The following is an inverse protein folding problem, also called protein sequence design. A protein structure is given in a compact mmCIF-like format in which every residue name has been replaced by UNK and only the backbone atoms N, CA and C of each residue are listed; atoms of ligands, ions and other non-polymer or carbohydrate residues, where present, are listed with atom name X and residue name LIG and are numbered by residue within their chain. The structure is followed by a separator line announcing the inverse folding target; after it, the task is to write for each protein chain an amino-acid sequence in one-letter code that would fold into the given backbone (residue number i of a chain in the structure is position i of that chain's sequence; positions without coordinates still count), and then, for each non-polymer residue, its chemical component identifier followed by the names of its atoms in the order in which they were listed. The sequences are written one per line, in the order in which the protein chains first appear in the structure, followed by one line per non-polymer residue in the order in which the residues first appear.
data_IF_458064361084
#
_entry.id   IF_458064361084
#
_cell.length_a   1.000
_cell.length_b   1.000
_cell.length_c   1.000
_cell.angle_alpha   90.00
_cell.angle_beta   90.00
_cell.angle_gamma   90.00
#
_symmetry.space_group_name_H-M   'P 1'
#
loop_
_entity.id
_entity.type
_entity.pdbx_description
1 polymer ?
#
# COMPACT_ATOMS: atom_id res chain seq x y z
N UNK A 1 -18.76 -25.58 8.29
CA UNK A 1 -18.34 -25.35 6.55
C UNK A 1 -17.66 -24.12 6.86
N UNK A 2 -16.34 -23.99 6.05
CA UNK A 2 -15.71 -22.90 6.10
C UNK A 2 -16.35 -21.92 5.67
N UNK A 3 -15.86 -20.89 6.10
CA UNK A 3 -16.06 -19.37 5.84
C UNK A 3 -15.47 -18.96 4.33
N UNK A 4 -16.10 -18.51 3.47
CA UNK A 4 -15.87 -17.88 2.49
C UNK A 4 -16.63 -17.08 1.79
N UNK A 5 -15.55 -15.80 1.62
CA UNK A 5 -15.65 -14.38 1.40
C UNK A 5 -16.93 -14.27 0.20
N UNK A 6 -16.14 -15.18 -0.51
CA UNK A 6 -16.91 -15.29 -2.52
C UNK A 6 -18.12 -15.95 -2.55
N UNK A 7 -18.89 -15.73 -1.38
CA UNK A 7 -20.62 -15.82 -1.55
C UNK A 7 -21.25 -14.93 -0.80
N UNK A 8 -20.48 -13.92 -0.68
CA UNK A 8 -21.47 -12.64 -0.54
C UNK A 8 -21.15 -11.55 -2.04
N UNK A 9 -22.37 -10.88 -2.35
CA UNK A 9 -22.03 -9.87 -3.48
C UNK A 9 -21.33 -8.41 -2.39
N UNK A 10 -21.00 -7.69 -3.24
CA UNK A 10 -20.36 -6.33 -3.06
C UNK A 10 -21.48 -5.57 -2.03
N UNK A 11 -22.47 -5.58 -2.57
CA UNK A 11 -23.71 -4.70 -1.60
C UNK A 11 -23.88 -5.37 -0.03
N UNK A 12 -23.75 -6.79 -0.30
CA UNK A 12 -23.78 -7.71 1.21
C UNK A 12 -22.36 -7.30 2.03
N UNK A 13 -21.50 -7.47 1.30
CA UNK A 13 -20.22 -7.09 2.15
C UNK A 13 -20.08 -5.44 2.47
N UNK A 14 -20.44 -4.77 1.74
CA UNK A 14 -20.85 -3.08 2.10
C UNK A 14 -21.42 -3.22 3.52
N UNK A 15 -22.75 -3.97 3.48
CA UNK A 15 -23.91 -3.77 4.30
C UNK A 15 -23.17 -4.20 5.88
N UNK A 16 -22.38 -5.08 5.59
CA UNK A 16 -21.37 -5.59 7.00
C UNK A 16 -19.91 -5.06 7.27
N UNK A 17 -20.35 -3.66 6.94
CA UNK A 17 -19.18 -2.65 7.08
C UNK A 17 -19.18 -2.06 8.82
N UNK A 18 -18.26 -2.43 9.75
CA UNK A 18 -18.74 -1.98 11.36
C UNK A 18 -17.30 -0.46 11.33
N UNK A 19 -16.54 -0.64 10.53
CA UNK A 19 -15.88 0.87 10.19
C UNK A 19 -14.98 1.33 8.94
N UNK A 20 -15.60 2.70 8.93
CA UNK A 20 -14.90 3.18 7.55
C UNK A 20 -13.56 4.14 8.38
N UNK A 21 -12.09 3.25 7.71
CA UNK A 21 -10.82 3.83 7.67
C UNK A 21 -10.63 4.76 6.79
N UNK A 22 -11.37 4.98 5.48
CA UNK A 22 -11.39 6.04 4.56
C UNK A 22 -12.36 6.14 4.09
N UNK A 23 -13.21 7.49 3.82
CA UNK A 23 -14.30 7.78 2.85
C UNK A 23 -13.54 7.84 1.67
N UNK A 24 -14.46 7.41 0.65
CA UNK A 24 -14.27 8.38 -0.88
C UNK A 24 -14.47 9.33 -1.35
N UNK A 25 -13.78 9.98 -2.30
CA UNK A 25 -14.12 11.23 -3.07
C UNK A 25 -13.39 11.88 -3.72
N UNK A 26 -13.15 12.25 -4.95
CA UNK A 26 -12.18 12.58 -5.71
C UNK A 26 -11.61 11.13 -6.63
N UNK A 27 -10.26 10.93 -6.62
CA UNK A 27 -9.81 9.52 -6.71
C UNK A 27 -9.41 8.88 -5.90
N UNK A 28 -10.45 8.65 -4.60
CA UNK A 28 -10.08 8.15 -3.18
C UNK A 28 -10.92 6.97 -3.51
N UNK A 29 -10.45 5.47 -3.28
CA UNK A 29 -11.35 4.63 -2.84
C UNK A 29 -12.43 4.49 -1.18
N UNK A 30 -13.47 4.29 -1.28
CA UNK A 30 -14.11 3.73 0.14
C UNK A 30 -12.46 2.37 0.97
N UNK A 31 -12.30 2.36 1.75
CA UNK A 31 -11.59 1.51 3.03
C UNK A 31 -12.22 1.38 4.00
N UNK A 32 -12.91 0.02 4.31
CA UNK A 32 -13.87 -0.27 4.91
C UNK A 32 -13.27 -1.66 5.59
N UNK A 33 -13.86 -2.16 7.10
CA UNK A 33 -13.66 -3.53 8.00
C UNK A 33 -14.99 -3.86 7.58
N UNK A 34 -14.88 -4.59 7.17
CA UNK A 34 -15.84 -5.82 6.99
C UNK A 34 -16.08 -6.97 8.16
N UNK A 35 -17.12 -7.23 8.71
CA UNK A 35 -17.00 -8.48 10.00
C UNK A 35 -18.73 -9.38 9.42
N UNK A 36 -18.51 -10.16 9.28
CA UNK A 36 -19.30 -11.09 9.07
C UNK A 36 -18.98 -12.73 10.09
N UNK A 37 -19.97 -12.91 10.92
CA UNK A 37 -19.78 -14.42 11.73
C UNK A 37 -18.16 -13.92 12.50
N UNK A 38 -17.55 -12.83 12.42
CA UNK A 38 -16.24 -13.06 13.51
C UNK A 38 -15.47 -12.95 12.84
N UNK A 39 -15.48 -13.11 11.29
CA UNK A 39 -14.09 -12.91 10.39
C UNK A 39 -14.13 -11.49 9.84
N UNK A 40 -13.04 -11.01 10.25
CA UNK A 40 -12.91 -9.85 9.76
C UNK A 40 -12.04 -9.72 8.56
N UNK A 41 -12.36 -8.96 7.28
CA UNK A 41 -11.79 -8.29 6.38
C UNK A 41 -11.87 -6.79 5.82
N UNK A 42 -10.66 -6.42 4.99
CA UNK A 42 -10.69 -4.90 4.24
C UNK A 42 -10.83 -4.85 3.27
N UNK A 43 -12.37 -4.30 2.76
CA UNK A 43 -12.48 -3.98 1.96
C UNK A 43 -11.99 -2.45 1.17
N UNK A 44 -11.76 -2.91 0.07
CA UNK A 44 -10.83 -1.38 -0.58
C UNK A 44 -12.35 -1.26 -2.02
N UNK A 45 -12.80 -0.21 -2.11
CA UNK A 45 -13.82 -0.09 -3.04
C UNK A 45 -13.67 1.24 -3.87
N UNK A 46 -13.54 1.05 -5.57
CA UNK A 46 -13.18 2.39 -6.10
C UNK A 46 -14.27 2.74 -6.61
N UNK A 47 -15.32 2.26 -5.78
CA UNK A 47 -17.16 2.99 -6.11
C UNK A 47 -17.25 4.39 -4.93
N UNK A 48 -16.05 4.10 -4.38
CA UNK A 48 -16.49 5.39 -3.61
C UNK A 48 -15.44 6.97 -4.06
N UNK A 49 -15.21 6.31 -5.28
CA UNK A 49 -14.75 7.23 -6.08
C UNK A 49 -15.69 8.37 -6.73
N UNK A 50 -15.12 9.51 -7.34
CA UNK A 50 -16.06 10.57 -8.32
C UNK A 50 -16.39 9.40 -10.10
N UNK A 51 -17.71 9.36 -9.96
CA UNK A 51 -18.11 8.20 -10.99
C UNK A 51 -17.39 8.25 -12.19
N UNK A 52 -16.84 9.33 -12.78
CA UNK A 52 -16.08 8.88 -14.16
C UNK A 52 -14.60 8.43 -13.66
N UNK A 53 -13.92 8.87 -12.81
CA UNK A 53 -12.82 7.99 -12.26
C UNK A 53 -12.61 6.91 -11.89
N UNK A 54 -13.52 6.66 -10.83
CA UNK A 54 -14.10 4.89 -10.60
C UNK A 54 -14.04 4.40 -11.73
N UNK A 55 -14.69 4.73 -13.49
CA UNK A 55 -15.77 3.89 -14.24
C UNK A 55 -14.46 3.91 -14.48
N UNK A 56 -13.64 4.74 -15.31
CA UNK A 56 -12.75 4.61 -16.41
C UNK A 56 -11.43 4.01 -15.26
N UNK A 57 -11.06 4.59 -14.59
CA UNK A 57 -9.72 4.33 -13.43
C UNK A 57 -9.26 3.15 -12.60
N UNK A 58 -10.58 3.52 -11.70
CA UNK A 58 -11.25 2.05 -11.17
C UNK A 58 -10.52 0.85 -11.33
N UNK A 59 -10.98 0.30 -12.44
CA UNK A 59 -10.37 -1.14 -13.02
C UNK A 59 -8.72 -1.27 -12.92
N UNK A 60 -8.41 -0.17 -13.76
CA UNK A 60 -7.00 -0.32 -13.44
C UNK A 60 -6.34 -0.50 -12.49
N UNK A 61 -7.00 0.90 -11.47
CA UNK A 61 -6.40 0.18 -10.45
C UNK A 61 -6.21 -0.84 -9.45
N UNK A 62 -7.37 -1.00 -9.40
CA UNK A 62 -7.75 -2.25 -8.59
C UNK A 62 -6.97 -3.69 -8.99
N UNK A 63 -6.86 -3.48 -10.57
CA UNK A 63 -6.38 -4.92 -11.06
C UNK A 63 -4.66 -4.70 -11.09
N UNK A 64 -3.99 -3.43 -10.96
CA UNK A 64 -2.77 -3.58 -10.31
C UNK A 64 -2.56 -3.77 -8.93
N UNK A 65 -3.39 -3.06 -8.24
CA UNK A 65 -2.96 -3.80 -7.16
C UNK A 65 -3.46 -5.13 -6.62
N UNK A 66 -4.51 -5.99 -6.74
CA UNK A 66 -4.59 -7.01 -6.74
C UNK A 66 -3.73 -8.03 -7.83
N UNK A 67 -2.78 -7.76 -8.40
CA UNK A 67 -1.87 -8.27 -9.07
C UNK A 67 -0.40 -8.15 -8.14
N UNK A 68 -0.30 -7.33 -7.32
CA UNK A 68 0.47 -7.17 -6.84
C UNK A 68 0.43 -8.19 -5.47
N UNK A 69 -0.80 -7.97 -4.61
CA UNK A 69 -1.37 -8.99 -3.56
C UNK A 69 -1.09 -10.25 -4.05
N UNK A 70 -1.43 -10.68 -4.86
CA UNK A 70 -1.25 -12.02 -5.60
C UNK A 70 -0.04 -12.64 -6.11
N UNK A 71 1.05 -11.33 -5.72
CA UNK A 71 2.62 -12.03 -5.64
C UNK A 71 3.25 -11.80 -4.51
N UNK A 72 2.25 -11.23 -3.42
CA UNK A 72 3.29 -10.42 -2.22
C UNK A 72 2.07 -11.81 -1.43
N UNK A 73 1.59 -12.88 -1.36
CA UNK A 73 0.61 -13.59 -0.96
C UNK A 73 1.46 -14.74 -0.02
N UNK A 74 2.55 -14.82 -0.16
CA UNK A 74 3.24 -15.36 0.84
C UNK A 74 4.38 -14.23 1.67
N UNK A 75 4.12 -12.90 1.55
CA UNK A 75 4.99 -11.95 2.29
C UNK A 75 4.29 -11.41 3.61
N UNK A 76 4.70 -12.48 4.63
CA UNK A 76 3.87 -11.86 6.10
C UNK A 76 3.65 -10.54 6.49
N UNK A 77 4.57 -9.24 5.85
CA UNK A 77 4.21 -7.88 6.17
C UNK A 77 3.34 -7.43 4.88
N UNK A 78 2.48 -7.90 4.59
CA UNK A 78 1.21 -7.44 3.58
C UNK A 78 0.03 -8.36 3.62
N UNK A 79 -1.23 -7.70 3.35
CA UNK A 79 -2.14 -8.01 3.68
C UNK A 79 -2.39 -9.53 2.70
N UNK A 80 -2.94 -10.07 2.67
CA UNK A 80 -3.22 -11.10 1.88
C UNK A 80 -4.73 -11.05 1.00
N UNK A 81 -4.71 -11.34 -0.58
CA UNK A 81 -6.00 -10.85 -1.03
C UNK A 81 -6.84 -11.92 -0.67
N UNK A 82 -7.96 -11.60 -0.21
CA UNK A 82 -9.43 -12.53 -0.17
C UNK A 82 -10.35 -12.88 -1.46
N UNK A 83 -10.52 -12.24 -1.90
CA UNK A 83 -11.70 -12.23 -2.88
C UNK A 83 -11.42 -10.60 -3.63
N UNK A 84 -12.16 -10.61 -5.08
CA UNK A 84 -12.44 -9.47 -5.79
C UNK A 84 -14.06 -9.70 -5.88
N UNK A 85 -14.70 -8.85 -5.46
CA UNK A 85 -16.38 -8.98 -6.02
C UNK A 85 -16.81 -8.24 -6.97
N UNK A 86 -16.11 -7.21 -7.45
CA UNK A 86 -16.05 -6.46 -8.67
C UNK A 86 -14.85 -6.32 -9.31
N UNK A 87 -14.68 -5.80 -10.45
CA UNK A 87 -13.27 -5.26 -11.43
C UNK A 87 -13.06 -3.64 -10.59
N UNK A 88 -13.72 -3.06 -9.65
CA UNK A 88 -13.34 -2.16 -9.02
C UNK A 88 -13.27 -2.42 -7.65
N UNK A 89 -13.61 -3.37 -6.73
CA UNK A 89 -13.33 -4.02 -5.41
C UNK A 89 -12.64 -4.77 -5.08
N UNK A 90 -11.68 -5.01 -3.72
CA UNK A 90 -10.92 -6.44 -3.56
C UNK A 90 -10.96 -6.51 -1.58
N UNK A 91 -11.56 -7.70 -1.57
CA UNK A 91 -11.22 -7.93 0.14
C UNK A 91 -9.86 -8.38 0.48
N UNK A 92 -9.13 -7.65 1.20
CA UNK A 92 -7.69 -8.30 1.29
C UNK A 92 -7.42 -8.63 3.40
N UNK A 93 -6.42 -9.45 3.71
CA UNK A 93 -6.52 -9.57 5.17
C UNK A 93 -6.62 -8.30 5.89
N UNK A 94 -7.45 -8.03 7.20
CA UNK A 94 -7.95 -7.03 8.18
C UNK A 94 -6.26 -7.67 9.06
N UNK A 95 -5.55 -6.63 9.19
CA UNK A 95 -4.39 -6.51 10.32
C UNK A 95 -4.48 -5.69 11.44
N UNK A 96 -4.69 -5.88 12.86
CA UNK A 96 -4.82 -5.56 14.37
C UNK A 96 -3.28 -4.62 14.53
N UNK A 97 -3.66 -3.64 13.83
CA UNK A 97 -2.11 -2.50 13.60
C UNK A 97 -2.67 -1.06 13.44
N UNK A 98 -2.04 -0.27 13.79
CA UNK A 98 -2.11 1.56 13.92
C UNK A 98 -1.04 1.92 12.95
N UNK A 99 -1.16 3.05 12.75
CA UNK A 99 -0.57 3.89 11.31
C UNK A 99 0.69 4.04 11.95
N UNK A 100 1.82 3.88 11.93
CA UNK A 100 3.16 4.04 12.63
C UNK A 100 3.15 5.98 12.69
N UNK A 101 2.54 6.59 12.65
CA UNK A 101 2.64 8.44 12.75
C UNK A 101 1.44 8.73 13.74
N UNK A 102 0.63 7.80 14.26
CA UNK A 102 -0.73 7.71 14.90
C UNK A 102 -1.00 6.54 15.77
N UNK A 103 0.39 6.04 16.47
CA UNK A 103 0.69 4.94 17.80
C UNK A 103 -0.37 5.41 19.19
N UNK A 104 -1.41 5.17 19.31
CA UNK A 104 -2.13 5.31 20.45
C UNK A 104 -2.57 4.08 21.61
N UNK A 105 -2.21 2.96 21.04
CA UNK A 105 -1.99 1.74 22.58
C UNK A 105 -0.83 1.15 22.86
N UNK A 106 0.51 1.27 21.93
CA UNK A 106 1.60 0.74 22.50
C UNK A 106 2.69 1.84 21.81
N UNK A 107 4.07 1.66 21.95
CA UNK A 107 5.49 2.03 21.15
C UNK A 107 6.07 1.45 20.89
N UNK A 108 6.49 0.78 19.88
CA UNK A 108 7.34 -0.25 19.72
C UNK A 108 8.88 0.35 19.93
N UNK A 109 9.81 -0.75 20.28
CA UNK A 109 11.07 -0.41 20.28
C UNK A 109 11.64 0.08 18.43
N UNK A 110 12.40 0.90 19.18
CA UNK A 110 12.35 1.97 17.15
C UNK A 110 13.35 1.61 16.71
N UNK A 111 14.62 0.92 17.41
CA UNK A 111 16.08 0.48 16.91
C UNK A 111 15.45 -1.36 16.16
N UNK A 112 14.38 -2.04 17.05
CA UNK A 112 14.17 -2.96 16.37
C UNK A 112 12.93 -3.01 15.21
N UNK A 113 11.96 -2.45 15.43
CA UNK A 113 11.18 -1.96 14.52
C UNK A 113 11.84 -1.08 13.12
N UNK A 114 12.83 -0.35 13.18
CA UNK A 114 13.68 -0.48 11.68
C UNK A 114 14.03 -1.09 11.13
N UNK A 115 14.86 -1.90 11.46
CA UNK A 115 15.48 -3.67 11.46
C UNK A 115 14.46 -4.44 10.84
N UNK A 116 13.17 -4.73 11.55
CA UNK A 116 12.36 -4.81 10.80
C UNK A 116 11.32 -4.64 9.41
N UNK A 117 11.29 -3.24 9.57
CA UNK A 117 11.05 -2.67 8.34
C UNK A 117 11.58 -2.98 7.36
N UNK A 118 13.10 -2.82 7.44
CA UNK A 118 14.02 -2.73 6.54
C UNK A 118 14.19 -3.97 6.01
N UNK A 119 14.08 -4.76 6.85
CA UNK A 119 13.86 -6.49 6.02
C UNK A 119 12.21 -7.07 5.62
N UNK A 120 11.28 -6.34 6.04
CA UNK A 120 10.20 -6.24 5.36
C UNK A 120 10.09 -5.31 4.46
N UNK A 121 10.86 -4.50 3.71
CA UNK A 121 10.98 -3.76 2.55
C UNK A 121 11.72 -4.70 1.55
N UNK A 122 12.51 -5.28 2.02
CA UNK A 122 13.45 -6.32 1.53
C UNK A 122 12.33 -7.69 0.90
N UNK A 123 11.78 -8.28 1.73
CA UNK A 123 10.77 -9.36 1.89
C UNK A 123 10.12 -9.09 0.28
N UNK A 124 9.30 -7.55 0.26
CA UNK A 124 8.53 -7.11 -0.63
C UNK A 124 9.44 -7.16 -2.15
N UNK A 125 10.23 -6.68 -1.82
CA UNK A 125 11.30 -6.61 -3.33
C UNK A 125 11.93 -8.26 -3.59
N UNK A 126 11.80 -9.02 -3.03
CA UNK A 126 12.51 -10.49 -3.48
C UNK A 126 11.09 -10.96 -4.19
N UNK A 127 9.78 -10.81 -3.61
CA UNK A 127 8.79 -10.90 -4.62
C UNK A 127 8.50 -10.30 -5.90
N UNK A 128 9.39 -9.12 -6.26
CA UNK A 128 9.13 -8.61 -7.32
C UNK A 128 8.16 -7.68 -7.31
N UNK A 129 7.96 -7.05 -6.01
CA UNK A 129 7.21 -5.82 -5.89
C UNK A 129 8.11 -5.03 -5.70
N UNK A 130 8.16 -3.55 -6.05
CA UNK A 130 8.59 -2.18 -5.31
C UNK A 130 7.47 -1.41 -4.93
N UNK A 131 7.10 -1.04 -3.59
CA UNK A 131 6.03 -0.20 -3.23
C UNK A 131 5.49 0.58 -3.97
N UNK A 132 6.70 1.63 -3.86
CA UNK A 132 6.94 2.89 -4.27
C UNK A 132 5.84 4.50 -4.10
N UNK A 133 5.57 4.22 -2.77
CA UNK A 133 4.99 5.21 -1.49
C UNK A 133 4.93 5.13 0.08
N UNK A 134 5.85 4.40 0.22
CA UNK A 134 6.67 4.04 1.43
C UNK A 134 6.84 5.33 2.20
N UNK A 135 7.29 5.93 1.62
CA UNK A 135 7.39 7.67 1.81
C UNK A 135 5.84 8.52 2.41
N UNK A 136 5.04 7.77 1.80
CA UNK A 136 3.74 8.49 2.66
C UNK A 136 3.71 7.68 4.13
N UNK A 137 4.21 8.18 5.38
CA UNK A 137 3.93 7.12 6.70
C UNK A 137 2.71 6.69 6.96
N UNK A 138 1.68 6.85 6.29
CA UNK A 138 0.25 6.23 6.51
C UNK A 138 -0.02 5.12 6.28
N UNK A 139 1.14 4.62 4.86
CA UNK A 139 1.29 3.51 4.79
C UNK A 139 1.74 2.47 5.17
N UNK A 140 2.54 2.88 6.68
CA UNK A 140 3.30 1.69 7.71
C UNK A 140 2.68 1.53 8.51
N UNK A 141 1.64 0.67 9.09
CA UNK A 141 1.44 0.46 10.21
C UNK A 141 2.10 -0.56 11.20
N UNK A 142 1.83 -0.57 12.48
CA UNK A 142 2.29 -1.58 13.53
C UNK A 142 1.32 -2.20 14.28
N UNK A 143 1.69 -4.08 13.85
CA UNK A 143 1.21 -4.57 15.10
C UNK A 143 1.66 -4.74 16.19
N UNK A 144 0.79 -4.98 17.32
CA UNK A 144 0.92 -5.13 18.16
C UNK A 144 2.63 -6.08 18.89
N UNK A 145 2.63 -6.94 17.85
CA UNK A 145 4.05 -6.83 18.20
C UNK A 145 5.23 -6.31 17.63
N UNK A 146 5.32 -4.80 17.50
CA UNK A 146 6.08 -4.37 16.96
C UNK A 146 6.60 -4.86 15.43
N UNK A 147 5.75 -5.78 14.49
CA UNK A 147 5.92 -6.03 13.63
C UNK A 147 5.33 -4.61 12.37
N UNK A 148 5.59 -4.51 10.95
CA UNK A 148 5.58 -3.36 10.38
C UNK A 148 4.51 -4.19 9.08
N UNK A 149 3.81 -3.37 9.24
CA UNK A 149 2.60 -4.14 8.11
C UNK A 149 2.81 -2.63 6.81
N UNK A 150 2.93 -3.30 5.82
CA UNK A 150 2.71 -2.54 4.41
C UNK A 150 1.51 -2.60 4.03
N UNK A 151 0.78 -1.41 3.76
CA UNK A 151 -0.52 -0.70 3.06
C UNK A 151 -0.38 -0.39 2.06
N UNK A 152 -1.89 -0.28 0.86
CA UNK A 152 -1.66 0.58 -0.22
C UNK A 152 0.10 0.85 -1.42
N UNK A 153 -1.14 -0.59 -2.38
CA UNK A 153 0.23 -1.01 -3.35
C UNK A 153 -0.16 -0.48 -4.46
N UNK A 154 -1.40 0.65 -4.39
CA UNK A 154 -1.86 1.05 -5.98
C UNK A 154 -0.97 1.70 -6.68
N UNK A 155 0.85 2.72 -5.80
CA UNK A 155 1.30 2.74 -6.82
C UNK A 155 2.40 1.67 -7.01
N UNK A 156 2.42 0.95 -6.85
CA UNK A 156 3.45 -0.25 -6.67
C UNK A 156 3.99 -0.72 -8.36
N UNK A 157 5.28 -1.12 -8.45
CA UNK A 157 5.73 -1.26 -9.63
C UNK A 157 5.91 -3.07 -9.63
N UNK A 158 6.12 -3.33 -10.79
CA UNK A 158 5.82 -5.02 -10.73
C UNK A 158 7.26 -5.28 -11.54
N UNK A 159 8.46 -6.20 -11.40
CA UNK A 159 9.38 -6.90 -11.37
C UNK A 159 8.79 -7.47 -12.57
N UNK A 160 9.69 -7.17 -13.88
CA UNK A 160 9.24 -7.93 -15.32
C UNK A 160 10.08 -9.12 -15.40
N UNK A 161 10.43 -9.46 -16.50
CA UNK A 161 11.08 -10.61 -17.10
C UNK A 161 12.58 -10.38 -16.69
N UNK A 162 13.50 -11.35 -16.77
CA UNK A 162 14.64 -10.86 -16.77
C UNK A 162 15.67 -10.30 -17.60
N UNK A 163 15.10 -10.57 -19.47
CA UNK A 163 15.80 -9.76 -20.24
C UNK A 163 14.66 -8.62 -20.60
N UNK A 164 14.06 -8.22 -19.99
CA UNK A 164 13.72 -6.50 -20.08
C UNK A 164 14.56 -5.50 -18.97
N UNK A 165 15.75 -5.59 -19.86
CA UNK A 165 16.58 -4.90 -18.63
C UNK A 165 16.08 -3.24 -18.42
N UNK A 166 15.37 -2.51 -19.02
CA UNK A 166 15.05 -1.10 -18.85
C UNK A 166 13.93 -1.33 -17.46
N UNK A 167 13.02 -2.37 -17.49
CA UNK A 167 12.32 -3.10 -16.35
C UNK A 167 13.46 -3.84 -15.21
N UNK A 168 14.09 -3.97 -15.44
CA UNK A 168 14.94 -4.80 -13.83
C UNK A 168 15.67 -3.27 -13.82
N UNK A 169 15.75 -2.50 -14.10
CA UNK A 169 16.67 -1.16 -14.20
C UNK A 169 16.09 -0.31 -13.04
N UNK A 170 14.10 -0.17 -14.02
CA UNK A 170 13.53 1.00 -12.98
C UNK A 170 13.17 0.25 -11.47
N UNK A 171 12.80 -1.25 -11.97
CA UNK A 171 12.17 -1.96 -10.28
C UNK A 171 13.48 -1.90 -9.52
N UNK A 172 14.83 -1.82 -9.92
CA UNK A 172 15.58 -1.25 -8.67
C UNK A 172 15.98 0.11 -8.34
N UNK A 173 15.86 0.71 -8.95
CA UNK A 173 15.40 2.67 -8.75
C UNK A 173 14.05 2.39 -7.82
N UNK A 174 13.07 2.13 -7.95
CA UNK A 174 12.23 2.21 -7.22
C UNK A 174 12.08 0.95 -5.85
N UNK A 175 12.58 0.37 -6.00
CA UNK A 175 13.62 -0.44 -4.46
C UNK A 175 14.15 0.40 -3.94
N UNK A 176 15.10 1.26 -4.40
CA UNK A 176 16.22 2.39 -3.51
C UNK A 176 15.39 3.71 -3.17
N UNK A 177 14.15 4.10 -3.77
CA UNK A 177 13.33 4.96 -3.22
C UNK A 177 12.63 4.50 -1.91
N UNK A 178 12.19 2.95 -2.14
CA UNK A 178 11.22 2.36 -1.18
C UNK A 178 12.17 2.44 0.70
N UNK A 179 13.44 2.46 -0.08
CA UNK A 179 14.42 1.93 1.28
C UNK A 179 14.32 3.60 1.75
N UNK A 180 14.69 4.71 1.44
CA UNK A 180 14.63 6.38 1.94
C UNK A 180 13.25 6.48 2.64
N UNK A 181 12.21 4.95 2.98
CA UNK A 181 11.06 5.77 3.52
C UNK A 181 11.16 5.66 4.85
N UNK A 182 12.66 4.25 4.87
CA UNK A 182 12.70 4.50 6.46
C UNK A 182 13.44 5.61 7.09
N UNK A 183 14.41 6.30 6.52
CA UNK A 183 15.05 7.16 7.07
C UNK A 183 14.46 8.54 6.89
N UNK A 184 12.98 8.40 6.22
CA UNK A 184 12.06 9.76 6.03
C UNK A 184 10.90 9.42 7.56
N UNK A 185 10.97 7.91 8.17
CA UNK A 185 9.99 7.79 9.41
C UNK A 185 11.17 8.10 10.21
N UNK A 186 12.45 7.44 10.82
CA UNK A 186 13.11 7.53 11.33
C UNK A 186 13.23 9.57 11.80
N UNK A 187 13.21 10.27 10.86
CA UNK A 187 12.92 11.74 10.73
C UNK A 187 12.20 12.53 11.59
N UNK A 188 11.15 11.91 11.43
CA UNK A 188 9.79 12.18 12.36
C UNK A 188 9.48 11.57 13.42
N UNK A 189 10.02 10.01 13.66
CA UNK A 189 9.49 9.36 15.03
C UNK A 189 11.25 8.95 16.32
N UNK A 190 12.14 8.89 15.63
CA UNK A 190 12.84 8.72 16.22
C UNK A 190 14.66 9.55 15.21
N UNK A 191 14.89 10.73 15.91
CA UNK A 191 15.87 11.22 14.62
C UNK A 191 16.97 10.74 15.75
N UNK A 192 17.24 10.50 16.49
CA UNK A 192 18.69 9.94 17.27
C UNK A 192 19.08 8.72 16.65
N UNK A 193 18.55 8.06 15.65
CA UNK A 193 18.50 6.66 15.04
C UNK A 193 18.70 7.18 13.61
N UNK A 194 19.11 8.06 13.22
CA UNK A 194 19.60 8.65 11.94
C UNK A 194 21.11 8.11 12.24
N UNK A 195 21.65 7.51 11.24
CA UNK A 195 22.88 7.33 10.53
C UNK A 195 23.32 7.65 9.43
N UNK A 196 25.08 7.94 9.04
CA UNK A 196 25.22 8.57 7.93
C UNK A 196 25.07 7.51 6.96
N UNK A 197 25.23 5.95 7.46
CA UNK A 197 24.87 5.39 5.88
C UNK A 197 22.93 5.40 5.46
N UNK A 198 22.20 5.74 6.10
CA UNK A 198 20.79 5.99 5.97
C UNK A 198 20.54 6.41 4.92
N UNK A 199 20.42 6.12 3.81
CA UNK A 199 19.83 6.39 2.18
C UNK A 199 18.91 7.58 2.36
N UNK A 200 19.73 8.80 2.03
CA UNK A 200 18.60 10.12 2.28
C UNK A 200 18.20 10.15 0.93
N UNK A 201 16.34 10.81 0.86
CA UNK A 201 15.54 11.04 -0.05
C UNK A 201 16.53 11.63 -1.11
N UNK A 202 17.14 13.08 -1.17
CA UNK A 202 17.71 13.76 -1.87
C UNK A 202 18.49 13.35 -2.38
N UNK A 203 19.54 12.03 -2.00
CA UNK A 203 20.66 11.54 -2.71
C UNK A 203 20.10 10.63 -4.28
N UNK A 204 18.40 10.10 -3.63
CA UNK A 204 17.88 9.27 -4.65
C UNK A 204 17.36 10.12 -6.04
N UNK A 205 17.52 11.52 -5.24
CA UNK A 205 17.05 12.28 -6.66
C UNK A 205 18.10 13.01 -7.44
N UNK A 206 18.39 12.01 -8.66
CA UNK A 206 18.66 12.26 -9.90
C UNK A 206 17.71 12.76 -10.36
N UNK A 207 17.67 13.59 -11.69
CA UNK A 207 16.95 14.38 -12.55
C UNK A 207 15.70 13.44 -13.26
N UNK A 208 15.89 11.94 -13.22
CA UNK A 208 14.70 10.47 -13.99
C UNK A 208 13.96 10.61 -12.63
N UNK A 209 14.31 10.28 -11.33
CA UNK A 209 13.82 9.64 -10.34
C UNK A 209 12.41 11.17 -9.50
N UNK A 210 12.67 11.93 -9.86
CA UNK A 210 11.81 13.60 -9.79
C UNK A 210 10.59 13.31 -10.86
N UNK A 211 11.49 13.18 -12.37
CA UNK A 211 10.50 13.15 -13.20
C UNK A 211 9.28 11.39 -13.52
N UNK A 212 9.79 10.61 -12.81
CA UNK A 212 9.45 9.40 -12.83
C UNK A 212 8.31 9.66 -11.25
N UNK A 213 8.53 10.32 -10.29
CA UNK A 213 7.65 11.18 -9.09
C UNK A 213 6.82 12.00 -9.90
N UNK A 214 7.27 12.84 -10.23
CA UNK A 214 6.44 13.52 -10.96
C UNK A 214 5.07 13.31 -12.10
N UNK A 215 5.40 12.09 -12.59
CA UNK A 215 4.60 10.86 -13.58
C UNK A 215 3.41 10.53 -12.75
N UNK A 216 4.12 9.27 -11.76
CA UNK A 216 3.17 9.03 -10.84
C UNK A 216 2.32 10.06 -10.20
N UNK A 217 2.59 11.31 -9.74
CA UNK A 217 1.84 12.26 -8.94
C UNK A 217 1.10 13.35 -10.29
N UNK A 218 1.30 13.31 -11.19
CA UNK A 218 0.82 13.78 -12.35
C UNK A 218 -0.12 13.13 -12.95
N UNK A 219 -0.11 11.51 -13.22
CA UNK A 219 -1.19 10.87 -13.14
C UNK A 219 -2.62 10.91 -12.02
N UNK A 220 -1.76 11.23 -11.27
CA UNK A 220 -2.92 11.31 -10.19
C UNK A 220 -3.42 12.53 -9.81
N UNK A 221 -3.16 13.66 -10.55
CA UNK A 221 -3.37 15.65 -10.64
C UNK A 221 -4.08 15.12 -11.96
N UNK A 222 -3.64 15.14 -12.87
CA UNK A 222 -4.42 15.27 -14.36
C UNK A 222 -5.89 14.70 -14.40
N UNK A 223 -5.43 13.43 -13.67
CA UNK A 223 -6.87 12.51 -13.14
C UNK A 223 -7.84 13.24 -12.27
N UNK A 224 -7.01 14.41 -11.37
CA UNK A 224 -8.02 15.01 -10.58
C UNK A 224 -8.64 16.28 -11.15
N UNK A 225 -7.84 17.09 -12.13
CA UNK A 225 -8.19 17.92 -13.24
C UNK A 225 -9.43 17.65 -14.47
N UNK A 226 -9.21 16.77 -14.63
CA UNK A 226 -10.22 16.35 -15.69
C UNK A 226 -11.13 15.47 -15.56
N UNK A 227 -11.24 14.62 -13.90
CA UNK A 227 -12.67 13.59 -13.35
C UNK A 227 -13.04 14.30 -12.61
N UNK A 228 -12.58 15.12 -11.59
CA UNK A 228 -13.35 15.76 -10.66
C UNK A 228 -13.60 16.97 -10.87
N UNK A 229 -15.17 17.07 -10.49
CA UNK A 229 -15.88 18.02 -10.45
C UNK A 229 -16.60 18.30 -9.46
#
# INVERSE_FOLDING_TARGET
MSFHWSNYSLEQLRAHSIQSFRAGGGSRPDVMLIEIDGHRAVLKDQGGADKWFALLIGPILNWRECKALRRLDAVACVPTLLHTPSSRSFLMTYHDAEQVTHLNRFTPDWPIFFDKLNAAIDNVHAAGVAHNDLRNPTNTLVNQDGDPILVDLVACFCKGRQWNLPNQWLFSKFSQVDKSAITKIKRRLAPELIVDTDINPEEIAGKFGMAIKALGQWVRRASRVLFTK
#
